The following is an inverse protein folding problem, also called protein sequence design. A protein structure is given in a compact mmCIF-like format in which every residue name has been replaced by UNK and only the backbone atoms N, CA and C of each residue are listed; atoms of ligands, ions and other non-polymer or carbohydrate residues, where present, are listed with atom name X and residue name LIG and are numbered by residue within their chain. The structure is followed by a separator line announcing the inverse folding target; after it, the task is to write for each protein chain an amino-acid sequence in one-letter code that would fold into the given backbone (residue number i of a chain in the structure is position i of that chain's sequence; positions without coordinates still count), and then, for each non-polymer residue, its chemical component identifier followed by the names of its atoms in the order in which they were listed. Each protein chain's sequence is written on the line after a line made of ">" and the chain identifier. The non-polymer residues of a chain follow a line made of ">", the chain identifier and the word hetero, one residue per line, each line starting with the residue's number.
data_IF_166913969617
#
_entry.id   IF_166913969617
#
_cell.length_a   1.000
_cell.length_b   1.000
_cell.length_c   1.000
_cell.angle_alpha   90.00
_cell.angle_beta   90.00
_cell.angle_gamma   90.00
#
_symmetry.space_group_name_H-M   'P 1'
#
loop_
_entity.id
_entity.type
_entity.pdbx_description
1 polymer ?
#
# COMPACT_ATOMS: atom_id res chain seq x y z
N UNK A 1 -10.31 -11.77 -11.16
CA UNK A 1 -9.40 -12.78 -10.42
C UNK A 1 -10.17 -13.62 -9.50
N UNK A 2 -10.60 -14.27 -9.18
CA UNK A 2 -11.01 -15.62 -8.16
C UNK A 2 -10.66 -15.19 -7.06
N UNK A 3 -11.56 -15.28 -6.35
CA UNK A 3 -11.40 -15.61 -5.03
C UNK A 3 -11.79 -16.95 -4.66
N UNK A 4 -10.96 -18.04 -4.49
CA UNK A 4 -10.85 -19.12 -3.95
C UNK A 4 -11.96 -19.49 -2.44
N UNK A 5 -13.02 -20.07 -2.56
CA UNK A 5 -13.85 -20.19 -1.22
C UNK A 5 -13.05 -21.66 -0.30
N UNK A 6 -12.72 -21.66 1.11
CA UNK A 6 -12.62 -22.99 1.66
C UNK A 6 -13.56 -23.33 1.88
N UNK A 7 -13.61 -24.90 2.24
CA UNK A 7 -14.48 -25.98 2.79
C UNK A 7 -14.76 -25.14 4.29
N UNK A 8 -15.78 -25.71 5.10
CA UNK A 8 -16.04 -25.32 6.06
C UNK A 8 -15.62 -26.37 7.10
N UNK A 9 -15.19 -26.99 7.01
CA UNK A 9 -14.40 -28.24 7.85
C UNK A 9 -13.75 -27.71 9.04
N UNK A 10 -13.81 -26.56 9.63
CA UNK A 10 -13.44 -25.45 10.97
C UNK A 10 -14.05 -24.77 11.18
N UNK A 11 -14.44 -23.84 12.04
CA UNK A 11 -14.38 -22.58 12.34
C UNK A 11 -14.21 -21.81 11.57
N UNK A 12 -12.55 -21.82 11.58
CA UNK A 12 -11.98 -21.04 11.26
C UNK A 12 -11.69 -20.98 9.81
N UNK A 13 -12.46 -21.95 9.24
CA UNK A 13 -12.10 -21.92 7.80
C UNK A 13 -13.50 -21.96 7.01
N UNK A 14 -14.35 -21.68 7.69
CA UNK A 14 -15.87 -21.59 7.43
C UNK A 14 -16.28 -20.43 6.56
N UNK A 15 -15.35 -19.24 6.92
CA UNK A 15 -15.59 -17.75 6.23
C UNK A 15 -14.26 -17.21 5.50
N UNK A 16 -13.40 -18.23 5.39
CA UNK A 16 -12.20 -18.05 5.08
C UNK A 16 -12.75 -18.32 3.02
N UNK A 17 -11.47 -17.05 3.07
CA UNK A 17 -11.05 -17.15 1.28
C UNK A 17 -9.35 -16.75 1.17
N UNK A 18 -9.13 -17.32 -0.12
CA UNK A 18 -7.68 -16.83 -0.45
C UNK A 18 -7.81 -16.26 -1.39
N UNK A 19 -6.39 -16.73 -2.41
CA UNK A 19 -6.30 -15.83 -3.86
C UNK A 19 -6.24 -17.14 -4.40
N UNK A 20 -6.54 -17.18 -5.99
CA UNK A 20 -5.96 -18.00 -6.20
C UNK A 20 -4.93 -18.12 -7.38
N UNK A 21 -4.58 -17.11 -7.41
CA UNK A 21 -3.03 -17.00 -8.00
C UNK A 21 -3.31 -16.89 -9.62
N UNK A 22 -3.89 -17.27 -10.03
CA UNK A 22 -3.94 -17.27 -11.66
C UNK A 22 -3.23 -16.29 -12.35
N UNK A 23 -3.25 -15.01 -11.95
CA UNK A 23 -2.44 -13.62 -12.61
C UNK A 23 -0.37 -14.09 -12.59
N UNK A 24 -0.44 -14.95 -11.58
CA UNK A 24 0.61 -14.98 -11.30
C UNK A 24 1.41 -15.77 -12.26
N UNK A 25 2.58 -15.62 -13.18
CA UNK A 25 3.42 -16.43 -14.24
C UNK A 25 4.22 -16.84 -13.88
N UNK A 26 5.25 -16.71 -12.75
CA UNK A 26 6.53 -16.93 -11.79
C UNK A 26 6.73 -16.81 -10.74
N UNK A 27 6.82 -17.72 -10.08
CA UNK A 27 6.66 -17.98 -8.65
C UNK A 27 8.21 -17.52 -7.83
N UNK A 28 9.38 -18.04 -8.20
CA UNK A 28 10.62 -17.58 -7.86
C UNK A 28 10.61 -16.26 -7.85
N UNK A 29 11.21 -15.46 -7.14
CA UNK A 29 11.80 -14.14 -7.54
C UNK A 29 12.87 -14.39 -8.19
N UNK A 30 13.51 -13.01 -8.88
CA UNK A 30 14.74 -12.58 -9.50
C UNK A 30 16.22 -12.18 -8.59
N UNK A 31 17.01 -13.32 -8.23
CA UNK A 31 17.92 -13.23 -6.95
C UNK A 31 18.43 -11.75 -7.18
N UNK A 32 18.94 -11.57 -8.29
CA UNK A 32 19.15 -9.82 -8.05
C UNK A 32 19.18 -8.83 -7.24
N UNK A 33 16.89 -8.94 -7.37
CA UNK A 33 16.78 -8.01 -7.28
C UNK A 33 15.71 -8.08 -5.89
N UNK A 34 16.40 -9.17 -4.85
CA UNK A 34 15.88 -9.70 -4.10
C UNK A 34 17.17 -9.52 -2.91
N UNK A 35 16.68 -8.85 -1.04
CA UNK A 35 17.22 -8.60 -0.34
C UNK A 35 16.99 -9.11 0.90
N UNK A 36 18.07 -9.26 2.16
CA UNK A 36 16.88 -9.89 3.04
C UNK A 36 16.51 -8.77 3.77
N UNK A 37 15.03 -8.81 4.85
CA UNK A 37 14.79 -8.24 5.68
C UNK A 37 14.32 -8.50 6.84
N UNK A 38 14.86 -7.87 8.03
CA UNK A 38 14.92 -8.27 9.29
C UNK A 38 13.50 -8.19 9.82
N UNK A 39 13.20 -8.07 11.04
CA UNK A 39 11.61 -7.91 11.67
C UNK A 39 12.45 -6.82 12.75
N UNK A 40 12.12 -6.08 13.08
CA UNK A 40 12.38 -4.76 13.83
C UNK A 40 11.48 -5.56 15.02
N UNK A 41 10.49 -5.75 14.66
CA UNK A 41 9.46 -6.31 16.06
C UNK A 41 8.48 -5.25 16.60
N UNK A 42 8.58 -3.90 15.57
CA UNK A 42 7.94 -2.34 15.97
C UNK A 42 9.16 -2.13 16.63
N UNK A 43 9.86 -1.71 16.93
CA UNK A 43 11.02 -1.31 18.10
C UNK A 43 12.08 -0.52 17.23
N UNK A 44 12.19 0.77 17.02
CA UNK A 44 12.94 1.69 16.91
C UNK A 44 14.49 1.69 16.99
N UNK A 45 15.14 2.35 16.85
CA UNK A 45 16.79 2.09 17.08
C UNK A 45 17.44 1.69 18.29
N UNK A 46 16.57 2.52 18.88
CA UNK A 46 16.90 2.51 20.51
C UNK A 46 16.55 1.40 21.15
N UNK A 47 15.63 0.43 20.68
CA UNK A 47 14.92 -0.68 21.18
C UNK A 47 13.80 -0.95 21.53
N UNK A 48 13.20 0.32 21.79
CA UNK A 48 11.71 1.10 22.59
C UNK A 48 10.74 0.36 21.52
N UNK A 49 9.64 -0.02 22.07
CA UNK A 49 8.28 -0.14 21.22
C UNK A 49 8.43 0.88 20.90
N UNK A 50 7.67 1.63 19.37
CA UNK A 50 7.43 1.86 18.69
C UNK A 50 5.88 2.40 18.28
N UNK A 51 5.98 0.88 17.21
CA UNK A 51 4.64 0.56 17.15
C UNK A 51 4.55 -0.71 17.71
N UNK A 52 3.14 -0.34 18.68
CA UNK A 52 2.58 -2.10 18.54
C UNK A 52 2.23 -3.10 18.00
N UNK A 53 1.81 -3.97 18.76
CA UNK A 53 1.44 -5.35 18.12
C UNK A 53 2.20 -5.98 16.68
N UNK A 54 3.13 -5.54 16.71
CA UNK A 54 4.23 -6.27 15.12
C UNK A 54 4.83 -7.30 15.76
N UNK A 55 5.49 -8.21 14.82
CA UNK A 55 6.45 -9.09 15.19
C UNK A 55 5.68 -10.49 15.37
N UNK A 56 6.90 -11.53 15.12
CA UNK A 56 6.51 -12.88 15.13
C UNK A 56 5.60 -13.40 13.36
N UNK A 57 5.46 -12.54 12.73
CA UNK A 57 5.58 -12.99 11.20
C UNK A 57 6.46 -14.04 10.53
N UNK A 58 5.93 -14.43 9.32
CA UNK A 58 6.39 -15.42 8.74
C UNK A 58 7.96 -14.64 7.93
N UNK A 59 8.93 -15.23 7.82
CA UNK A 59 10.11 -14.45 7.10
C UNK A 59 10.20 -14.21 5.93
N UNK A 60 10.57 -13.04 5.80
CA UNK A 60 10.37 -12.36 4.19
C UNK A 60 11.20 -11.85 3.55
N UNK A 61 11.48 -12.51 2.51
CA UNK A 61 13.07 -10.94 1.56
C UNK A 61 12.14 -9.47 1.14
N UNK A 62 12.76 -9.02 0.83
CA UNK A 62 12.18 -7.67 0.40
C UNK A 62 12.36 -7.87 -1.20
N UNK A 63 11.70 -7.14 -2.09
CA UNK A 63 12.30 -7.05 -3.55
C UNK A 63 12.01 -5.45 -3.75
N UNK A 64 13.17 -5.30 -3.98
CA UNK A 64 13.74 -3.59 -5.00
C UNK A 64 12.62 -3.31 -5.98
N UNK A 65 11.72 -2.83 -6.08
CA UNK A 65 10.74 -1.71 -6.70
C UNK A 65 11.24 -0.63 -7.72
N UNK A 66 11.02 -0.49 -8.51
CA UNK A 66 11.71 0.89 -9.17
C UNK A 66 10.65 1.48 -9.06
N UNK A 67 11.09 2.25 -8.10
CA UNK A 67 9.27 3.92 -7.65
C UNK A 67 9.75 4.85 -8.54
N UNK A 68 10.72 4.66 -9.08
CA UNK A 68 11.01 6.00 -9.18
C UNK A 68 11.58 6.28 -11.03
N UNK A 69 11.49 4.71 -11.52
CA UNK A 69 11.02 5.51 -12.67
C UNK A 69 11.79 5.98 -14.19
N UNK A 70 12.97 6.15 -13.44
CA UNK A 70 13.49 7.56 -14.16
C UNK A 70 14.87 6.63 -15.14
N UNK A 71 14.40 5.66 -15.96
CA UNK A 71 14.48 4.40 -17.48
C UNK A 71 14.40 5.31 -18.12
N UNK A 72 14.45 6.98 -18.64
CA UNK A 72 13.49 7.61 -19.83
C UNK A 72 14.06 7.32 -21.63
N UNK A 73 12.80 6.57 -22.05
CA UNK A 73 13.02 6.51 -23.86
C UNK A 73 14.00 4.87 -23.63
N UNK A 74 14.17 4.17 -22.94
CA UNK A 74 14.63 2.68 -22.93
C UNK A 74 13.12 1.82 -22.87
N UNK A 75 12.71 1.22 -23.28
CA UNK A 75 11.74 0.36 -23.38
C UNK A 75 12.05 -0.89 -22.94
N UNK A 76 11.14 -1.83 -21.82
CA UNK A 76 11.20 -3.06 -21.29
C UNK A 76 10.16 -3.63 -21.35
N UNK A 77 10.33 -4.73 -21.85
CA UNK A 77 9.33 -6.21 -22.13
C UNK A 77 9.09 -6.55 -20.59
N UNK A 78 7.65 -6.82 -20.56
CA UNK A 78 7.03 -7.31 -19.19
C UNK A 78 7.58 -9.13 -19.44
N UNK A 79 8.64 -9.55 -18.12
CA UNK A 79 8.92 -11.03 -18.35
C UNK A 79 8.12 -12.12 -17.84
N UNK A 80 7.61 -11.20 -16.26
CA UNK A 80 6.86 -12.18 -15.64
C UNK A 80 6.04 -11.61 -14.44
N UNK A 81 4.69 -11.69 -14.29
CA UNK A 81 4.11 -11.20 -12.99
C UNK A 81 4.26 -11.81 -12.08
N UNK A 82 4.79 -11.60 -10.56
CA UNK A 82 5.13 -12.21 -9.47
C UNK A 82 4.46 -12.16 -7.94
N UNK A 83 4.23 -12.40 -7.27
CA UNK A 83 3.71 -12.30 -6.12
C UNK A 83 4.90 -12.10 -5.10
N UNK A 84 4.76 -10.71 -4.55
CA UNK A 84 5.66 -10.36 -3.29
C UNK A 84 4.69 -10.21 -2.03
N UNK A 85 5.71 -10.59 -0.92
CA UNK A 85 4.71 -10.76 0.07
C UNK A 85 4.86 -9.90 0.93
N UNK A 86 5.70 -8.13 0.83
CA UNK A 86 5.39 -7.10 1.67
C UNK A 86 4.86 -6.40 1.15
N UNK A 87 3.88 -6.58 -0.06
CA UNK A 87 2.82 -5.52 -0.33
C UNK A 87 1.55 -6.09 -0.85
N UNK A 88 0.49 -5.43 -0.96
CA UNK A 88 -1.14 -5.95 -1.49
C UNK A 88 -0.91 -6.40 -2.88
N UNK A 89 0.12 -5.56 -3.67
CA UNK A 89 -0.03 -5.29 -5.15
C UNK A 89 0.69 -6.48 -5.63
N UNK A 90 0.48 -7.07 -6.94
CA UNK A 90 1.25 -7.51 -7.39
C UNK A 90 2.31 -6.88 -8.15
N UNK A 91 3.84 -7.59 -8.53
CA UNK A 91 5.12 -6.85 -8.74
C UNK A 91 4.88 -7.72 -10.46
N UNK A 92 5.44 -6.64 -11.77
CA UNK A 92 5.78 -7.18 -12.77
C UNK A 92 7.33 -7.02 -13.30
N UNK A 93 8.14 -7.98 -13.53
CA UNK A 93 9.32 -8.35 -13.29
C UNK A 93 9.63 -7.73 -15.08
N UNK A 94 10.45 -6.41 -15.28
CA UNK A 94 10.95 -5.61 -16.38
C UNK A 94 12.52 -6.04 -16.96
N UNK A 95 12.34 -6.49 -18.50
CA UNK A 95 13.56 -6.60 -18.77
C UNK A 95 14.27 -5.86 -19.76
N UNK A 96 14.65 -4.74 -19.91
CA UNK A 96 15.29 -3.56 -20.14
C UNK A 96 15.91 -4.20 -21.59
N UNK A 97 15.69 -3.18 -22.94
CA UNK A 97 16.78 -3.84 -24.15
C UNK A 97 18.40 -4.03 -24.01
N UNK A 98 18.57 -3.02 -22.86
CA UNK A 98 20.04 -3.14 -22.16
C UNK A 98 20.24 -3.89 -21.62
N UNK A 99 19.22 -4.66 -20.81
CA UNK A 99 19.83 -6.20 -20.36
C UNK A 99 19.66 -5.86 -18.57
N UNK A 100 19.28 -4.68 -18.26
CA UNK A 100 19.03 -4.13 -16.62
C UNK A 100 17.17 -4.76 -16.56
N UNK A 101 17.32 -5.76 -15.53
CA UNK A 101 15.94 -6.18 -14.99
C UNK A 101 15.13 -5.46 -13.64
N UNK A 102 14.41 -4.88 -13.74
CA UNK A 102 13.65 -4.07 -12.33
C UNK A 102 12.05 -4.70 -12.38
N UNK A 103 11.83 -4.41 -10.94
CA UNK A 103 10.08 -5.13 -10.55
C UNK A 103 9.44 -3.14 -10.86
N UNK A 104 8.45 -3.96 -11.18
CA UNK A 104 7.28 -2.61 -10.65
C UNK A 104 5.95 -2.89 -10.33
N UNK A 105 5.23 -1.79 -9.81
CA UNK A 105 3.94 -2.26 -9.96
C UNK A 105 2.89 -2.65 -10.79
N UNK A 106 2.56 -4.03 -10.75
CA UNK A 106 1.63 -4.38 -11.93
C UNK A 106 0.27 -3.65 -11.81
N UNK A 107 -0.33 -3.05 -12.59
CA UNK A 107 -0.88 -2.86 -13.18
C UNK A 107 -2.38 -3.62 -14.15
N UNK A 108 -3.39 -3.13 -13.29
CA UNK A 108 -4.46 -4.03 -14.00
C UNK A 108 -4.51 -3.82 -15.41
N UNK A 109 -4.40 -5.20 -16.24
CA UNK A 109 -4.62 -5.55 -17.53
C UNK A 109 -2.89 -5.77 -18.48
N UNK A 110 -2.01 -5.13 -17.34
CA UNK A 110 -0.57 -5.74 -17.87
C UNK A 110 -0.55 -7.00 -17.99
N UNK A 111 0.14 -7.23 -19.13
CA UNK A 111 0.22 -9.07 -19.55
C UNK A 111 1.52 -8.82 -19.62
N UNK A 112 2.28 -10.74 -20.17
CA UNK A 112 3.63 -10.97 -20.26
C UNK A 112 4.03 -10.49 -21.62
N UNK A 113 4.63 -10.09 -22.26
CA UNK A 113 4.99 -9.74 -23.64
C UNK A 113 4.70 -8.23 -23.91
N UNK A 114 4.06 -7.45 -23.14
CA UNK A 114 4.06 -6.66 -23.24
C UNK A 114 4.71 -5.44 -23.34
N UNK A 115 4.86 -4.51 -23.75
CA UNK A 115 5.70 -3.06 -23.64
C UNK A 115 5.91 -2.11 -22.89
N UNK A 116 6.73 -1.61 -22.15
CA UNK A 116 6.49 -0.78 -20.79
C UNK A 116 7.95 0.51 -20.92
N UNK A 117 7.18 1.61 -21.56
CA UNK A 117 7.97 2.42 -21.22
C UNK A 117 8.38 3.95 -19.91
N UNK A 118 9.39 4.85 -19.90
CA UNK A 118 9.02 6.03 -18.85
C UNK A 118 9.66 6.88 -19.23
N UNK A 119 8.88 8.14 -19.45
CA UNK A 119 9.83 9.06 -20.12
C UNK A 119 8.70 10.26 -20.32
N UNK A 120 8.81 11.36 -20.36
CA UNK A 120 7.47 12.46 -21.12
C UNK A 120 7.21 12.42 -22.42
N UNK A 121 7.49 11.14 -23.28
CA UNK A 121 7.48 10.76 -24.63
C UNK A 121 6.40 9.93 -24.53
N UNK A 122 6.57 8.80 -23.58
CA UNK A 122 5.93 7.84 -23.31
C UNK A 122 4.24 8.09 -23.55
N UNK A 123 3.35 6.47 -24.28
CA UNK A 123 2.52 6.99 -24.53
C UNK A 123 1.40 6.65 -23.69
N UNK A 124 0.26 6.97 -23.31
CA UNK A 124 -0.82 7.10 -22.65
C UNK A 124 -0.87 5.44 -22.25
N UNK A 125 -0.42 4.23 -22.03
CA UNK A 125 -0.47 3.19 -21.98
C UNK A 125 -0.08 2.38 -19.96
N UNK A 126 -1.48 1.50 -20.05
CA UNK A 126 -1.10 0.88 -18.27
C UNK A 126 0.31 0.59 -18.33
N UNK A 127 1.02 0.94 -16.89
CA UNK A 127 2.31 1.20 -16.69
C UNK A 127 3.43 1.66 -17.05
N UNK A 128 3.07 2.69 -18.46
CA UNK A 128 3.79 3.58 -18.54
C UNK A 128 3.93 5.04 -17.16
N UNK A 129 4.90 5.41 -17.21
CA UNK A 129 5.62 6.30 -16.36
C UNK A 129 5.86 7.29 -17.09
N UNK A 130 5.31 8.60 -16.20
CA UNK A 130 5.72 9.83 -17.11
C UNK A 130 5.54 11.03 -15.98
N UNK A 131 5.77 12.14 -16.57
CA UNK A 131 5.45 13.63 -15.59
C UNK A 131 3.98 13.74 -15.78
N UNK A 132 3.80 14.23 -14.84
CA UNK A 132 2.00 15.14 -14.70
C UNK A 132 1.62 15.87 -15.72
N UNK A 133 2.78 16.67 -15.92
CA UNK A 133 2.36 17.70 -17.14
C UNK A 133 2.03 17.17 -18.46
N UNK A 134 2.32 15.34 -18.85
CA UNK A 134 2.57 14.70 -20.17
C UNK A 134 1.66 13.95 -19.84
N UNK A 135 0.51 13.74 -18.42
CA UNK A 135 -0.80 12.91 -18.73
C UNK A 135 -1.49 13.67 -18.79
N UNK A 136 -2.94 13.19 -19.49
CA UNK A 136 -4.01 13.84 -20.14
C UNK A 136 -4.82 14.12 -18.64
N UNK A 137 -5.79 15.12 -18.77
CA UNK A 137 -6.52 14.98 -17.63
C UNK A 137 -7.79 14.72 -17.72
N UNK A 138 -7.94 14.09 -16.65
CA UNK A 138 -9.31 12.67 -16.51
C UNK A 138 -8.32 11.10 -16.55
N UNK A 139 -7.09 10.83 -16.77
CA UNK A 139 -6.41 9.60 -16.41
C UNK A 139 -6.67 9.34 -15.36
N UNK A 140 -6.50 7.64 -15.18
CA UNK A 140 -6.15 7.20 -13.97
C UNK A 140 -4.54 6.84 -13.92
N UNK A 141 -4.24 7.08 -12.68
CA UNK A 141 -2.76 7.28 -12.41
C UNK A 141 -2.94 6.26 -10.96
N UNK A 142 -1.37 6.04 -10.99
CA UNK A 142 -0.95 5.38 -9.81
C UNK A 142 0.34 5.40 -9.28
N UNK A 143 1.01 5.04 -8.50
CA UNK A 143 2.68 5.07 -8.45
C UNK A 143 2.90 7.27 -8.32
N UNK A 144 2.36 7.79 -7.16
CA UNK A 144 2.34 9.01 -7.92
C UNK A 144 3.77 9.47 -6.51
N UNK A 145 4.58 10.10 -7.39
CA UNK A 145 5.38 11.39 -6.72
C UNK A 145 4.73 12.44 -5.62
N UNK A 146 5.34 12.79 -4.50
CA UNK A 146 5.28 13.77 -3.99
C UNK A 146 5.96 14.86 -4.32
N UNK A 147 7.38 14.66 -4.51
CA UNK A 147 8.63 15.29 -4.53
C UNK A 147 9.12 15.17 -5.78
N UNK A 148 9.80 15.65 -6.93
CA UNK A 148 10.69 15.41 -7.87
C UNK A 148 11.86 13.99 -7.90
N UNK A 149 12.05 13.13 -8.40
CA UNK A 149 13.01 12.44 -8.23
C UNK A 149 13.09 11.55 -6.87
N UNK A 150 12.59 12.09 -6.00
CA UNK A 150 12.25 10.60 -4.96
C UNK A 150 11.60 9.31 -4.94
N UNK A 151 10.66 9.13 -6.21
CA UNK A 151 9.76 8.33 -6.37
C UNK A 151 8.19 8.11 -5.34
N UNK A 152 7.33 7.36 -6.34
CA UNK A 152 6.06 7.39 -6.07
C UNK A 152 6.47 6.93 -4.77
N UNK A 153 5.34 7.68 -4.47
CA UNK A 153 4.93 7.63 -2.40
C UNK A 153 3.41 6.92 -1.92
N UNK A 154 2.44 7.62 -3.29
CA UNK A 154 1.14 7.22 -3.25
C UNK A 154 0.27 6.47 -4.30
N UNK A 155 -0.94 6.11 -3.81
CA UNK A 155 -1.21 4.88 -4.55
C UNK A 155 -0.49 3.74 -4.93
N UNK A 156 0.12 2.92 -4.08
CA UNK A 156 0.71 1.73 -4.23
C UNK A 156 0.11 0.61 -3.84
N UNK A 157 -0.62 0.94 -3.18
CA UNK A 157 -1.98 -0.67 -2.61
C UNK A 157 -2.51 -1.03 -3.84
N UNK A 158 -3.15 -2.47 -3.88
CA UNK A 158 -4.02 -3.52 -4.45
C UNK A 158 -4.96 -2.69 -4.69
N UNK A 159 -5.16 -2.70 -5.76
CA UNK A 159 -6.76 -2.07 -6.27
C UNK A 159 -6.65 -0.65 -6.60
N UNK A 160 -5.96 -0.16 -5.85
CA UNK A 160 -5.90 1.74 -5.85
C UNK A 160 -5.61 2.39 -7.05
N UNK A 161 -6.37 3.21 -7.15
CA UNK A 161 -6.41 4.56 -8.40
C UNK A 161 -6.34 5.91 -7.70
N UNK A 162 -5.89 6.85 -8.88
CA UNK A 162 -6.11 7.94 -8.43
C UNK A 162 -6.51 8.38 -9.50
N UNK A 163 -6.98 9.83 -9.80
CA UNK A 163 -7.44 10.48 -10.90
C UNK A 163 -7.02 11.69 -11.34
N UNK A 164 -6.30 12.19 -12.11
CA UNK A 164 -5.61 13.70 -12.82
C UNK A 164 -6.86 14.47 -13.08
N UNK A 165 -7.21 15.14 -12.42
CA UNK A 165 -8.34 16.22 -12.37
C UNK A 165 -7.95 17.40 -13.44
N UNK A 166 -7.30 18.00 -12.74
CA UNK A 166 -6.70 19.61 -13.97
C UNK A 166 -5.41 19.82 -13.47
N UNK A 167 -4.71 20.84 -14.65
CA UNK A 167 -3.03 21.04 -14.32
C UNK A 167 -3.33 22.56 -14.30
N UNK A 168 -2.97 23.70 -13.47
CA UNK A 168 -3.02 24.79 -13.21
C UNK A 168 -1.59 25.50 -12.34
N UNK A 169 -1.08 25.89 -13.69
CA UNK A 169 0.55 26.74 -13.11
C UNK A 169 1.33 25.93 -12.82
N UNK A 170 2.18 25.36 -11.83
CA UNK A 170 3.07 24.45 -11.83
C UNK A 170 2.34 23.27 -11.11
N UNK A 171 1.30 22.90 -10.26
CA UNK A 171 0.72 22.11 -10.22
C UNK A 171 -0.66 21.64 -10.54
N UNK A 172 -0.39 19.88 -10.58
CA UNK A 172 -1.47 19.03 -11.07
C UNK A 172 -2.54 19.31 -9.69
N UNK A 173 -3.76 18.91 -9.67
CA UNK A 173 -5.10 18.77 -9.15
C UNK A 173 -5.24 17.02 -9.06
N UNK A 174 -4.62 16.40 -7.99
CA UNK A 174 -4.99 14.96 -8.10
C UNK A 174 -6.22 13.96 -6.85
N UNK A 175 -7.25 13.38 -7.58
CA UNK A 175 -8.38 12.69 -6.32
C UNK A 175 -7.14 11.74 -6.01
N UNK A 176 -6.80 11.55 -5.11
CA UNK A 176 -6.94 10.70 -4.24
C UNK A 176 -7.85 9.47 -3.68
N UNK A 177 -7.67 8.20 -3.35
CA UNK A 177 -8.82 7.10 -3.42
C UNK A 177 -9.63 7.45 -1.71
N UNK A 178 -8.60 7.97 -0.93
CA UNK A 178 -9.28 8.66 0.43
C UNK A 178 -11.27 9.57 -0.53
N UNK A 179 -10.90 9.80 -1.64
CA UNK A 179 -11.73 11.34 -1.78
C UNK A 179 -11.26 12.77 -1.63
N UNK A 180 -9.65 12.49 -1.07
CA UNK A 180 -9.24 13.84 -1.23
C UNK A 180 -8.83 14.50 -2.27
N UNK A 181 -8.80 16.00 -2.65
CA UNK A 181 -8.34 16.53 -3.98
C UNK A 181 -6.64 17.28 -3.18
N UNK A 182 -5.34 16.90 -3.84
CA UNK A 182 -4.49 17.19 -3.50
C UNK A 182 -3.40 18.06 -4.89
N UNK A 183 -3.06 19.19 -4.44
CA UNK A 183 -2.16 19.36 -5.38
C UNK A 183 -0.64 18.67 -5.01
N UNK A 184 0.26 18.29 -6.32
CA UNK A 184 1.57 18.09 -6.68
C UNK A 184 2.10 18.65 -7.96
N UNK A 185 3.48 18.74 -7.83
CA UNK A 185 4.08 19.52 -9.19
C UNK A 185 3.87 18.63 -10.22
N UNK A 186 3.99 19.67 -11.45
CA UNK A 186 3.82 18.77 -12.62
C UNK A 186 5.10 18.26 -12.94
N UNK A 187 5.90 18.29 -12.55
CA UNK A 187 7.54 17.51 -13.11
C UNK A 187 6.96 15.92 -11.93
N UNK A 188 6.40 16.01 -11.09
CA UNK A 188 6.70 14.51 -10.53
C UNK A 188 6.22 13.88 -11.34
N UNK A 189 6.57 12.27 -11.23
CA UNK A 189 6.01 11.64 -11.91
C UNK A 189 4.89 10.93 -11.25
N UNK A 190 4.35 9.79 -12.10
CA UNK A 190 3.13 9.15 -11.91
C UNK A 190 2.71 7.82 -13.30
N UNK A 191 2.77 7.20 -12.85
CA UNK A 191 2.11 5.61 -13.57
C UNK A 191 0.68 5.40 -13.75
N UNK A 192 0.57 5.43 -15.34
CA UNK A 192 -0.83 4.79 -15.93
C UNK A 192 -1.53 3.82 -15.41
N UNK A 193 -2.67 3.88 -15.01
CA UNK A 193 -3.86 2.65 -14.88
C UNK A 193 -4.13 2.36 -13.28
N UNK A 194 -4.35 1.23 -13.06
CA UNK A 194 -5.03 1.51 -11.59
C UNK A 194 -4.01 0.10 -11.10
N UNK A 195 -3.82 0.10 -9.80
CA UNK A 195 -3.31 -1.07 -9.56
C UNK A 195 -3.64 -2.35 -10.04
N UNK A 196 -3.11 -3.80 -9.75
CA UNK A 196 -3.90 -4.96 -9.83
C UNK A 196 -4.24 -6.27 -8.55
N UNK A 197 -4.70 -6.68 -8.45
CA UNK A 197 -5.11 -7.32 -7.35
C UNK A 197 -6.50 -6.67 -6.78
N UNK A 198 -7.24 -6.35 -7.56
CA UNK A 198 -8.64 -5.12 -7.08
C UNK A 198 -9.18 -6.54 -5.46
N UNK A 199 -9.67 -7.58 -5.95
CA UNK A 199 -10.37 -7.90 -5.00
C UNK A 199 -9.75 -8.07 -3.72
N UNK A 200 -8.53 -7.61 -2.92
CA UNK A 200 -7.67 -7.58 -2.19
C UNK A 200 -8.30 -7.58 -1.22
N UNK A 201 -9.41 -6.55 -0.88
CA UNK A 201 -9.96 -5.89 0.14
C UNK A 201 -11.34 -6.77 0.56
N UNK A 202 -11.96 -8.14 -0.46
CA UNK A 202 -12.77 -8.68 -0.36
C UNK A 202 -12.11 -10.23 -0.12
N UNK A 203 -10.88 -10.24 0.68
CA UNK A 203 -10.41 -11.42 1.06
C UNK A 203 -10.63 -11.38 2.71
N UNK A 204 -11.29 -12.51 3.52
CA UNK A 204 -11.25 -12.57 4.44
C UNK A 204 -10.18 -13.64 5.32
N UNK A 205 -9.69 -13.65 5.99
CA UNK A 205 -8.13 -13.83 6.77
C UNK A 205 -9.16 -15.16 7.71
N UNK A 206 -10.23 -15.02 8.16
CA UNK A 206 -11.18 -16.25 8.57
C UNK A 206 -10.05 -16.70 9.98
N UNK A 207 -9.11 -16.69 10.11
CA UNK A 207 -8.20 -17.14 12.21
C UNK A 207 -7.54 -15.97 12.27
N UNK A 208 -7.44 -16.24 13.14
CA UNK A 208 -6.45 -15.29 14.43
C UNK A 208 -4.87 -15.98 14.25
N UNK A 209 -4.90 -17.13 13.59
CA UNK A 209 -3.83 -17.71 13.41
C UNK A 209 -3.04 -17.43 12.18
N UNK A 210 -3.81 -16.56 11.18
CA UNK A 210 -3.38 -15.95 10.07
C UNK A 210 -2.76 -14.72 9.94
N UNK A 211 -3.70 -14.12 11.06
CA UNK A 211 -3.13 -12.56 11.11
C UNK A 211 -1.86 -13.02 11.81
N UNK A 212 -1.32 -13.73 13.01
CA UNK A 212 -0.46 -13.82 13.26
C UNK A 212 1.24 -14.31 12.31
N UNK A 213 0.92 -14.90 11.25
CA UNK A 213 1.77 -15.37 9.95
C UNK A 213 1.76 -14.02 9.36
N UNK A 214 1.19 -12.91 9.22
CA UNK A 214 0.69 -11.94 8.54
C UNK A 214 2.21 -10.88 9.26
N UNK A 215 2.11 -10.96 10.41
CA UNK A 215 3.26 -10.59 11.52
C UNK A 215 2.56 -9.68 12.66
N UNK A 216 1.19 -9.56 12.37
CA UNK A 216 0.12 -9.35 13.68
C UNK A 216 0.03 -9.75 14.84
N UNK A 217 0.50 -9.00 16.04
CA UNK A 217 0.21 -9.69 17.56
C UNK A 217 -1.19 -9.81 18.02
N UNK A 218 -1.86 -9.98 18.86
CA UNK A 218 -3.30 -9.70 19.68
C UNK A 218 -3.13 -8.49 20.16
N UNK A 219 -4.06 -7.78 19.83
CA UNK A 219 -4.52 -6.93 20.58
C UNK A 219 -5.37 -6.77 21.65
N UNK A 220 -5.15 -6.37 23.09
CA UNK A 220 -5.79 -6.95 24.45
C UNK A 220 -6.53 -5.15 24.27
N UNK A 221 -7.82 -5.41 25.15
CA UNK A 221 -8.55 -4.17 25.60
C UNK A 221 -8.25 -3.32 26.47
N UNK A 222 -8.28 -2.43 26.42
CA UNK A 222 -7.97 -1.66 27.77
C UNK A 222 -8.41 -2.04 29.14
N UNK A 223 -10.00 -2.52 29.12
CA UNK A 223 -11.01 -2.69 30.03
C UNK A 223 -10.42 -4.08 30.45
N UNK A 224 -9.80 -4.91 30.06
CA UNK A 224 -9.33 -6.05 30.53
C UNK A 224 -7.58 -6.10 31.35
N UNK A 225 -7.24 -4.21 31.47
CA UNK A 225 -5.88 -3.94 32.04
C UNK A 225 -6.06 -4.01 33.23
N UNK A 226 -4.90 -3.92 34.16
CA UNK A 226 -4.93 -3.07 35.18
C UNK A 226 -5.08 -1.76 35.16
N UNK A 227 -5.65 -0.62 36.00
CA UNK A 227 -5.73 0.48 36.04
C UNK A 227 -4.13 1.24 36.06
N UNK A 228 -3.34 0.99 36.03
CA UNK A 228 -1.78 0.94 35.52
C UNK A 228 -1.74 1.56 34.41
N UNK A 229 -1.99 -0.05 33.95
CA UNK A 229 -1.51 -0.45 32.27
C UNK A 229 -2.72 0.71 31.13
N UNK A 230 -3.85 1.10 31.83
CA UNK A 230 -4.71 1.77 30.61
C UNK A 230 -5.84 2.52 31.79
N UNK A 231 -5.98 3.34 31.14
CA UNK A 231 -7.57 4.44 32.09
C UNK A 231 -8.86 3.85 32.07
N UNK A 232 -8.58 2.70 31.28
CA UNK A 232 -9.84 1.69 31.39
C UNK A 232 -9.85 0.50 32.40
N UNK A 233 -8.96 0.43 32.95
CA UNK A 233 -8.16 -0.79 33.73
C UNK A 233 -9.02 -0.80 35.04
N UNK A 234 -9.11 -1.62 35.01
CA UNK A 234 -9.72 -2.19 36.71
C UNK A 234 -10.88 -2.26 36.55
N UNK A 235 -11.87 -3.13 38.11
CA UNK A 235 -12.99 -3.31 38.06
C UNK A 235 -13.03 -4.91 37.91
N UNK A 236 -14.31 -5.35 38.23
CA UNK A 236 -14.87 -6.94 38.71
C UNK A 236 -15.38 -7.12 37.20
N UNK A 237 -15.49 -8.52 36.63
CA UNK A 237 -16.08 -8.78 35.76
C UNK A 237 -16.18 -8.20 34.02
N UNK A 238 -17.31 -7.60 34.00
CA UNK A 238 -17.63 -7.27 32.76
C UNK A 238 -17.61 -5.50 33.29
N UNK A 239 -16.65 -4.86 33.49
CA UNK A 239 -16.86 -3.30 34.09
C UNK A 239 -16.49 -2.87 32.65
N UNK A 240 -17.27 -1.45 32.86
CA UNK A 240 -17.57 -0.44 31.66
C UNK A 240 -16.31 0.35 31.43
N UNK A 241 -16.20 1.13 30.82
CA UNK A 241 -14.85 2.39 30.64
C UNK A 241 -14.77 3.10 32.00
N UNK A 242 -16.16 3.80 32.64
CA UNK A 242 -15.53 4.64 34.15
C UNK A 242 -15.29 5.82 33.48
N UNK A 243 -15.99 5.96 32.26
CA UNK A 243 -15.93 7.61 31.59
C UNK A 243 -16.55 8.05 30.19
N UNK A 244 -16.68 8.85 30.61
CA UNK A 244 -17.94 9.73 29.34
C UNK A 244 -17.75 9.23 28.00
N UNK A 245 -16.73 8.88 27.74
CA UNK A 245 -16.45 7.99 26.10
C UNK A 245 -14.49 7.65 26.37
N UNK A 246 -14.41 6.35 25.10
CA UNK A 246 -13.29 6.22 25.18
C UNK A 246 -12.11 6.84 25.12
N UNK A 247 -11.01 6.17 26.01
CA UNK A 247 -9.57 7.08 25.74
C UNK A 247 -8.54 5.95 25.15
N UNK A 248 -7.58 7.08 24.78
CA UNK A 248 -6.30 5.89 24.27
C UNK A 248 -5.57 6.07 25.63
N UNK A 249 -4.37 4.83 25.73
CA UNK A 249 -3.34 4.14 26.81
C UNK A 249 -3.32 5.50 27.55
N UNK A 250 -2.81 6.88 26.98
CA UNK A 250 -2.33 7.94 27.27
C UNK A 250 -3.24 9.24 28.02
N UNK A 251 -4.72 8.74 27.67
CA UNK A 251 -5.63 9.43 28.37
C UNK A 251 -6.15 10.78 27.29
N UNK A 252 -5.60 10.17 25.74
CA UNK A 252 -6.52 11.39 25.27
C UNK A 252 -7.86 10.54 24.38
N UNK A 253 -8.88 11.43 24.19
CA UNK A 253 -10.29 10.91 23.26
C UNK A 253 -9.63 10.30 22.19
N UNK A 254 -10.14 8.55 22.25
CA UNK A 254 -9.81 7.77 21.10
C UNK A 254 -11.07 7.72 19.90
N UNK A 255 -11.80 8.80 19.49
CA UNK A 255 -12.82 8.57 18.65
C UNK A 255 -13.16 10.23 18.98
N UNK A 256 -13.05 10.93 17.30
CA UNK A 256 -13.59 12.08 17.12
C UNK A 256 -12.77 12.97 17.04
N UNK A 257 -11.68 13.10 17.51
CA UNK A 257 -10.50 13.97 18.03
C UNK A 257 -9.88 13.79 16.26
N UNK A 258 -9.29 15.14 15.94
CA UNK A 258 -8.33 15.32 14.99
C UNK A 258 -7.04 15.17 15.34
N UNK A 259 -6.13 13.99 15.10
CA UNK A 259 -5.10 13.95 15.49
C UNK A 259 -3.58 14.44 14.26
N UNK A 260 -4.10 14.73 13.34
CA UNK A 260 -3.52 15.45 12.96
C UNK A 260 -3.16 16.46 12.88
N UNK A 261 -1.65 17.16 13.13
CA UNK A 261 -1.03 18.45 13.32
C UNK A 261 -1.29 19.37 12.06
N UNK A 262 -1.27 20.60 12.36
CA UNK A 262 -0.66 21.48 11.00
C UNK A 262 0.77 21.11 10.67
N UNK A 263 0.62 20.96 9.26
CA UNK A 263 1.66 20.89 8.48
C UNK A 263 1.54 21.76 7.24
N UNK A 264 3.11 21.96 6.76
CA UNK A 264 3.62 22.88 5.32
C UNK A 264 2.80 22.03 4.23
N UNK A 265 2.64 20.78 4.29
CA UNK A 265 1.66 19.87 3.22
C UNK A 265 0.28 20.70 3.06
N UNK A 266 -0.45 21.37 4.29
CA UNK A 266 -2.20 21.43 4.33
C UNK A 266 -2.22 22.21 3.54
N UNK A 267 -1.86 23.47 3.35
CA UNK A 267 -1.69 24.31 1.84
C UNK A 267 -1.26 23.33 0.39
N UNK A 268 -1.26 22.51 0.26
CA UNK A 268 -1.34 21.29 -1.36
C UNK A 268 -2.73 20.96 -1.04
N UNK A 269 -3.54 20.76 0.16
CA UNK A 269 -4.77 20.15 0.12
C UNK A 269 -6.04 20.96 -0.33
N UNK A 270 -6.11 20.72 -1.38
CA UNK A 270 -7.56 21.61 -1.77
C UNK A 270 -9.00 21.13 -1.06
N UNK A 271 -9.15 19.70 -1.34
CA UNK A 271 -10.45 19.59 -0.59
C UNK A 271 -10.01 18.62 -0.08
N UNK A 272 -10.55 18.02 1.84
CA UNK A 272 -10.54 17.19 2.41
C UNK A 272 -11.31 16.33 2.37
N UNK A 273 -10.88 15.12 2.38
CA UNK A 273 -12.44 13.81 2.59
C UNK A 273 -13.30 14.14 3.34
N UNK A 274 -14.91 13.52 2.48
CA UNK A 274 -15.40 14.03 3.79
C UNK A 274 -16.23 12.54 4.56
N UNK A 275 -16.27 13.31 5.70
CA UNK A 275 -16.43 12.57 7.46
C UNK A 275 -17.35 11.32 6.75
#
# INVERSE_FOLDING_TARGET
>A
MAIKKYKPTTPGRRNMTGYTFEEITKKEPEKSLVVSLNSTGGRNAEGRITARHRGGGHKRKYRIIDFKRNKDGIPAKVAAIEYDPNRSARIALLHYVDGEKRYILAPVGLNVGDLVESGPEADVKPGNAMPLANIPVGSVIHNIELQPGKGGQMVRSAGTSAQLMAKEGSYATVRLPSGEFRMVLQICRATIGQIGNVEHENMVIGKAGRSRYLGKRPHVRGVVMNPVDHPHGGGEGKAPIGRPGPVTPWGKPALGSRTRKKKASDSLIVRRRKK
#
